data_IF_171128844800
#
_entry.id   IF_171128844800
#
_cell.length_a   1.000
_cell.length_b   1.000
_cell.length_c   1.000
_cell.angle_alpha   90.00
_cell.angle_beta   90.00
_cell.angle_gamma   90.00
#
_symmetry.space_group_name_H-M   'P 1'
#
loop_
_entity.id
_entity.type
_entity.pdbx_description
1 polymer ?
#
# COMPACT_ATOMS: atom_id res chain seq x y z
N UNK A 1 49.24 4.51 15.49
CA UNK A 1 48.50 4.84 16.57
C UNK A 1 46.92 4.36 17.30
N UNK A 2 46.95 3.40 18.27
CA UNK A 2 45.55 2.43 18.49
C UNK A 2 44.88 3.26 18.92
N UNK A 3 43.34 3.92 18.50
CA UNK A 3 42.84 5.28 19.04
C UNK A 3 41.82 4.18 18.75
N UNK A 4 41.55 4.03 20.15
CA UNK A 4 40.45 3.77 20.96
C UNK A 4 40.74 3.35 22.49
N UNK A 5 39.72 3.21 23.08
CA UNK A 5 39.96 3.21 24.92
C UNK A 5 40.44 1.84 25.25
N UNK A 6 41.55 1.48 26.22
CA UNK A 6 42.05 0.15 26.26
C UNK A 6 40.53 -0.45 27.37
N UNK A 7 39.60 -0.40 28.08
CA UNK A 7 38.98 -0.67 28.86
C UNK A 7 37.44 -0.35 28.52
N UNK A 8 36.74 -0.76 27.47
CA UNK A 8 35.34 -0.51 27.41
C UNK A 8 34.16 -0.45 28.02
N UNK A 9 34.35 -2.26 28.48
CA UNK A 9 33.30 -2.41 29.51
C UNK A 9 33.32 -1.48 30.90
N UNK A 10 34.84 -1.09 31.82
CA UNK A 10 34.73 -0.42 32.91
C UNK A 10 34.07 0.97 32.30
N UNK A 11 34.49 1.58 31.45
CA UNK A 11 34.31 2.53 30.84
C UNK A 11 32.47 2.83 30.92
N UNK A 12 31.73 1.81 30.26
CA UNK A 12 30.59 1.69 29.71
C UNK A 12 29.86 1.59 31.11
N UNK A 13 30.72 1.22 32.67
CA UNK A 13 30.40 0.71 33.56
C UNK A 13 29.89 2.40 34.39
N UNK A 14 30.76 3.25 34.12
CA UNK A 14 30.96 4.44 34.76
C UNK A 14 30.06 5.59 34.14
N UNK A 15 29.51 5.47 32.35
CA UNK A 15 28.71 5.95 31.59
C UNK A 15 27.13 5.16 32.62
N UNK A 16 26.56 4.18 32.83
CA UNK A 16 25.81 3.62 33.16
C UNK A 16 25.59 4.61 34.93
N UNK A 17 26.65 4.47 35.95
CA UNK A 17 26.62 4.98 36.80
C UNK A 17 25.85 6.70 36.82
N UNK A 18 27.23 7.52 36.12
CA UNK A 18 26.67 9.07 35.85
C UNK A 18 25.64 9.03 35.27
N UNK A 19 24.50 7.66 34.21
CA UNK A 19 23.34 8.22 33.96
C UNK A 19 22.43 8.02 34.76
N UNK A 20 22.66 7.12 35.94
CA UNK A 20 22.01 6.95 36.65
C UNK A 20 21.61 7.98 37.72
N UNK A 21 22.25 8.51 38.05
CA UNK A 21 22.97 9.89 38.79
C UNK A 21 22.01 10.64 38.61
N UNK A 22 22.38 11.13 37.39
CA UNK A 22 22.06 12.78 36.61
C UNK A 22 20.48 12.35 36.00
N UNK A 23 19.88 11.06 35.92
CA UNK A 23 18.51 10.77 35.24
C UNK A 23 17.71 10.96 36.60
N UNK A 24 18.55 10.38 37.67
CA UNK A 24 17.46 10.05 38.95
C UNK A 24 17.56 11.73 39.62
N UNK A 25 18.68 12.54 39.52
CA UNK A 25 18.61 14.11 40.62
C UNK A 25 17.56 14.84 39.63
N UNK A 26 17.23 14.45 38.21
CA UNK A 26 16.58 15.30 37.27
C UNK A 26 14.88 14.84 37.40
N UNK A 27 14.76 13.48 37.67
CA UNK A 27 13.00 13.30 38.15
C UNK A 27 12.66 14.30 38.92
N UNK A 28 12.42 14.67 40.09
CA UNK A 28 11.35 15.73 40.65
C UNK A 28 11.43 16.69 39.59
N UNK A 29 12.20 17.49 38.75
CA UNK A 29 11.78 18.80 38.09
C UNK A 29 11.01 18.59 36.77
N UNK A 30 10.92 17.10 36.31
CA UNK A 30 10.71 16.81 35.23
C UNK A 30 8.98 16.33 35.78
N UNK A 31 9.10 16.02 36.38
CA UNK A 31 7.20 15.46 37.29
C UNK A 31 6.90 16.78 37.43
N UNK A 32 7.48 17.95 38.20
CA UNK A 32 6.99 19.18 38.56
C UNK A 32 6.27 19.81 36.90
N UNK A 33 7.21 19.90 36.26
CA UNK A 33 6.93 20.34 35.19
C UNK A 33 5.57 19.61 33.43
N UNK A 34 5.61 18.82 34.31
CA UNK A 34 4.69 17.95 33.58
C UNK A 34 3.34 17.90 33.93
N UNK A 35 2.79 18.95 35.19
CA UNK A 35 2.13 19.41 35.57
C UNK A 35 1.33 20.35 35.57
N UNK A 36 2.54 21.24 34.79
CA UNK A 36 2.37 22.67 34.19
C UNK A 36 1.34 23.30 32.78
N UNK A 37 1.21 22.39 32.04
CA UNK A 37 0.39 22.15 31.15
C UNK A 37 1.78 23.05 30.19
N UNK A 38 2.73 23.02 29.92
CA UNK A 38 3.51 23.70 29.12
C UNK A 38 3.91 23.25 28.03
N UNK A 39 3.59 23.09 26.57
CA UNK A 39 3.17 22.52 25.46
C UNK A 39 4.82 22.76 24.64
N UNK A 40 6.07 23.04 25.82
CA UNK A 40 7.79 22.61 25.64
C UNK A 40 8.20 22.49 26.44
N UNK A 41 8.61 20.62 26.44
CA UNK A 41 9.44 20.20 27.40
C UNK A 41 11.08 20.76 27.39
N UNK A 42 11.06 21.65 27.51
CA UNK A 42 12.93 22.43 27.50
C UNK A 42 13.76 21.01 28.57
N UNK A 43 13.88 20.22 28.01
CA UNK A 43 15.19 19.07 28.31
C UNK A 43 16.34 19.62 29.05
N UNK A 44 16.32 19.55 30.40
CA UNK A 44 17.68 20.10 31.18
C UNK A 44 18.95 19.80 30.67
N UNK A 45 19.91 19.82 30.50
CA UNK A 45 21.02 19.67 30.28
C UNK A 45 21.67 18.02 30.93
N UNK A 46 21.00 17.97 32.34
CA UNK A 46 21.64 16.94 33.11
C UNK A 46 20.30 15.78 32.27
N UNK A 47 19.20 15.89 32.50
CA UNK A 47 18.55 15.03 31.31
C UNK A 47 19.17 14.25 29.87
N UNK A 48 19.26 15.31 29.38
CA UNK A 48 20.62 15.44 28.10
C UNK A 48 21.62 14.22 27.86
N UNK A 49 22.43 14.82 28.94
CA UNK A 49 23.65 14.15 29.33
C UNK A 49 23.75 12.46 30.01
N UNK A 50 22.44 12.47 30.99
CA UNK A 50 22.17 11.35 31.38
C UNK A 50 21.70 10.54 30.54
N UNK A 51 21.12 10.68 29.36
CA UNK A 51 20.28 10.02 28.18
C UNK A 51 21.51 9.53 27.32
N UNK A 52 22.25 10.74 26.95
CA UNK A 52 23.40 10.04 26.03
C UNK A 52 24.36 9.41 26.96
N UNK A 53 24.73 9.22 28.17
CA UNK A 53 25.36 8.19 29.08
C UNK A 53 24.50 6.59 28.97
N UNK A 54 23.17 6.92 29.40
CA UNK A 54 22.61 5.53 29.48
C UNK A 54 23.10 4.70 27.87
N UNK A 55 22.83 5.50 26.76
CA UNK A 55 23.16 4.93 25.74
C UNK A 55 24.62 4.42 25.03
N UNK A 56 25.04 5.49 25.78
CA UNK A 56 27.06 4.93 25.61
C UNK A 56 27.28 3.97 26.61
N UNK A 57 26.51 3.37 27.51
CA UNK A 57 26.82 2.45 28.93
C UNK A 57 25.96 1.45 28.49
N UNK A 58 25.13 1.01 27.05
CA UNK A 58 24.47 0.21 27.14
C UNK A 58 23.31 0.08 27.95
N UNK A 59 22.80 1.02 29.01
CA UNK A 59 21.53 0.91 29.80
C UNK A 59 19.98 1.11 28.59
N UNK A 60 19.46 -0.25 28.46
CA UNK A 60 18.15 -0.29 27.71
C UNK A 60 17.57 0.50 28.53
N UNK A 61 17.42 -0.17 30.16
CA UNK A 61 16.18 0.30 30.89
C UNK A 61 16.27 1.59 31.66
N UNK A 62 17.46 2.19 31.31
CA UNK A 62 17.60 3.71 32.12
C UNK A 62 17.78 4.90 30.28
N UNK A 63 17.68 4.06 29.27
CA UNK A 63 17.65 4.94 27.95
C UNK A 63 16.28 4.92 27.99
N UNK A 64 15.34 4.08 28.36
CA UNK A 64 13.83 4.02 27.94
C UNK A 64 13.00 4.71 29.06
N UNK A 65 13.87 4.65 30.10
CA UNK A 65 13.37 5.85 31.49
C UNK A 65 13.71 7.19 31.45
N UNK A 66 14.72 7.33 30.01
CA UNK A 66 14.56 8.88 29.66
C UNK A 66 13.72 9.51 29.18
N UNK A 67 13.19 10.40 29.30
CA UNK A 67 11.88 11.25 28.68
C UNK A 67 12.38 11.64 27.08
N UNK A 68 13.89 12.16 26.84
CA UNK A 68 14.16 12.40 25.92
C UNK A 68 13.97 11.15 24.89
N UNK A 69 14.21 9.84 25.07
CA UNK A 69 14.69 8.86 24.77
C UNK A 69 13.16 7.98 24.13
N UNK A 70 12.44 7.83 25.45
CA UNK A 70 10.95 7.60 25.05
C UNK A 70 10.16 8.78 24.62
N UNK A 71 10.22 9.64 23.76
CA UNK A 71 9.83 11.14 23.59
C UNK A 71 8.98 10.70 22.08
N UNK A 72 9.27 9.59 21.22
CA UNK A 72 8.61 8.98 20.21
C UNK A 72 8.66 7.25 20.01
N UNK A 73 7.94 6.83 18.75
CA UNK A 73 7.83 5.41 18.66
C UNK A 73 9.69 5.35 18.12
N UNK A 74 9.77 6.16 17.39
CA UNK A 74 11.19 5.75 16.70
C UNK A 74 12.04 6.40 17.49
N UNK A 75 12.08 7.00 18.21
CA UNK A 75 13.86 6.99 19.28
C UNK A 75 13.59 5.80 20.08
N UNK A 76 12.26 5.54 20.81
CA UNK A 76 12.17 4.06 21.27
C UNK A 76 12.68 3.06 20.70
N UNK A 77 12.23 3.10 19.52
CA UNK A 77 12.91 2.13 18.49
C UNK A 77 14.37 1.60 18.33
N UNK A 78 14.51 3.30 18.02
CA UNK A 78 15.97 3.47 18.15
C UNK A 78 16.97 3.26 18.79
N UNK A 79 16.69 3.38 19.93
CA UNK A 79 17.22 2.95 21.26
C UNK A 79 17.36 1.46 21.17
N UNK A 80 16.06 0.28 21.35
CA UNK A 80 16.26 -0.76 21.09
C UNK A 80 17.18 -1.24 20.16
N UNK A 81 17.21 -0.75 18.84
CA UNK A 81 17.89 -1.81 17.64
C UNK A 81 19.46 -1.09 17.63
N UNK A 82 19.67 -0.04 18.09
CA UNK A 82 21.10 0.33 18.47
C UNK A 82 21.49 -0.26 19.80
N UNK A 83 20.91 -0.60 21.06
CA UNK A 83 21.77 -1.27 22.08
C UNK A 83 21.95 -2.35 21.71
N UNK A 84 20.83 -3.35 20.58
CA UNK A 84 20.98 -4.42 20.50
C UNK A 84 22.35 -5.01 19.67
N UNK A 85 22.28 -3.86 18.57
CA UNK A 85 23.96 -3.95 17.76
C UNK A 85 24.94 -3.73 18.48
N UNK A 86 25.10 -2.91 19.26
CA UNK A 86 26.39 -2.64 20.08
C UNK A 86 26.53 -3.49 21.11
N UNK A 87 25.10 -4.48 22.26
CA UNK A 87 25.78 -5.51 22.69
C UNK A 87 25.99 -6.16 21.68
N UNK A 88 25.53 -6.72 20.86
CA UNK A 88 26.07 -8.17 19.67
C UNK A 88 27.78 -7.58 19.89
N UNK A 89 27.99 -6.30 18.72
CA UNK A 89 29.29 -6.20 18.81
C UNK A 89 30.45 -5.98 20.49
N UNK A 90 29.72 -5.88 21.75
CA UNK A 90 30.67 -6.06 22.56
C UNK A 90 31.04 -7.62 23.29
N UNK A 91 29.38 -8.44 22.90
CA UNK A 91 29.33 -9.49 23.57
C UNK A 91 31.04 -10.66 22.29
N UNK A 92 30.81 -10.46 21.28
CA UNK A 92 31.73 -10.86 20.33
C UNK A 92 33.23 -10.40 20.44
N UNK A 93 33.49 -9.29 20.95
CA UNK A 93 34.29 -8.35 21.13
C UNK A 93 35.33 -9.17 22.79
N UNK A 94 34.17 -9.40 23.62
CA UNK A 94 34.70 -10.00 24.79
C UNK A 94 34.66 -11.33 24.19
N UNK A 95 33.96 -11.92 24.02
CA UNK A 95 34.62 -13.69 23.37
C UNK A 95 35.58 -13.94 22.68
N UNK A 96 35.96 -12.96 21.55
CA UNK A 96 37.26 -12.62 21.25
C UNK A 96 38.25 -12.46 22.13
N UNK A 97 38.23 -11.50 22.99
CA UNK A 97 39.26 -11.40 24.27
C UNK A 97 39.67 -12.48 25.36
N UNK A 98 38.55 -12.65 25.26
CA UNK A 98 39.19 -14.18 25.93
C UNK A 98 39.43 -15.50 25.55
N UNK A 99 39.04 -15.78 23.76
CA UNK A 99 40.00 -16.44 23.18
C UNK A 99 41.32 -16.29 23.41
N UNK A 100 41.37 -14.59 22.73
CA UNK A 100 43.16 -14.29 23.13
C UNK A 100 43.78 -14.74 24.28
N UNK A 101 42.98 -14.28 25.41
CA UNK A 101 43.76 -14.24 26.89
C UNK A 101 44.10 -16.24 27.06
N UNK A 102 43.36 -16.99 26.02
CA UNK A 102 43.34 -18.53 26.71
C UNK A 102 44.60 -19.22 25.84
N UNK A 103 44.90 -18.35 24.88
CA UNK A 103 46.09 -18.77 23.40
C UNK A 103 47.28 -18.23 23.89
N UNK A 104 47.36 -16.54 24.12
CA UNK A 104 48.24 -16.53 23.76
C UNK A 104 49.24 -15.64 24.97
N UNK A 105 50.39 -16.13 25.34
CA UNK A 105 51.73 -16.06 26.47
C UNK A 105 51.47 -13.94 26.14
N UNK A 106 51.56 -13.69 24.53
CA UNK A 106 52.14 -12.36 24.11
C UNK A 106 51.10 -11.41 24.41
N UNK A 107 49.98 -11.45 25.22
CA UNK A 107 49.06 -10.28 25.40
C UNK A 107 48.48 -10.48 26.84
N UNK A 108 49.72 -10.31 27.58
CA UNK A 108 49.21 -10.23 29.49
C UNK A 108 48.29 -9.14 29.69
N UNK A 109 48.23 -7.76 29.31
CA UNK A 109 47.11 -7.53 29.09
C UNK A 109 45.85 -7.41 28.97
N UNK A 110 45.19 -8.61 27.78
CA UNK A 110 44.01 -9.13 27.26
C UNK A 110 43.66 -9.67 28.67
N UNK A 111 44.53 -10.29 29.79
CA UNK A 111 43.43 -11.67 30.65
C UNK A 111 42.98 -10.14 31.97
N UNK A 112 43.53 -9.04 32.27
CA UNK A 112 43.03 -8.14 33.30
C UNK A 112 41.76 -7.62 32.58
N UNK A 113 41.14 -7.28 31.32
CA UNK A 113 40.09 -7.04 30.73
C UNK A 113 39.06 -7.75 30.84
N UNK A 114 39.40 -9.52 30.72
CA UNK A 114 38.98 -10.25 30.63
C UNK A 114 37.50 -10.73 32.18
N UNK A 115 38.25 -10.52 33.21
CA UNK A 115 37.09 -10.25 34.15
C UNK A 115 36.14 -9.39 34.27
N UNK A 116 36.30 -8.02 33.89
CA UNK A 116 35.12 -7.22 33.83
C UNK A 116 34.45 -7.71 32.70
N UNK A 117 35.34 -7.76 31.10
CA UNK A 117 34.17 -8.35 30.50
C UNK A 117 33.09 -9.18 31.15
N UNK A 118 33.60 -10.36 31.26
CA UNK A 118 32.93 -11.59 31.84
C UNK A 118 31.63 -10.92 32.60
N UNK A 119 31.84 -9.64 33.94
CA UNK A 119 30.74 -9.66 34.30
C UNK A 119 29.52 -9.07 33.67
N UNK A 120 29.85 -8.49 33.02
CA UNK A 120 28.85 -7.70 32.17
C UNK A 120 28.44 -8.76 30.93
N UNK A 121 28.72 -9.83 30.79
CA UNK A 121 28.60 -10.72 29.82
C UNK A 121 26.88 -10.92 29.74
N UNK A 122 26.36 -11.33 30.89
CA UNK A 122 25.07 -12.09 31.09
C UNK A 122 23.79 -11.05 30.42
N UNK A 123 24.63 -9.37 30.85
CA UNK A 123 23.43 -8.12 30.71
C UNK A 123 23.63 -8.12 28.60
N UNK A 124 25.00 -8.37 28.59
CA UNK A 124 25.17 -8.28 26.85
C UNK A 124 24.93 -9.23 26.06
N UNK A 125 24.58 -10.38 27.04
CA UNK A 125 24.29 -11.71 25.85
C UNK A 125 22.63 -11.73 26.40
N UNK A 126 21.94 -11.14 27.02
CA UNK A 126 20.88 -11.02 27.00
C UNK A 126 20.12 -9.46 25.66
N UNK A 127 20.55 -8.68 25.98
CA UNK A 127 20.78 -7.90 24.96
C UNK A 127 20.92 -8.18 23.59
N UNK A 128 21.93 -9.15 23.24
CA UNK A 128 22.47 -9.37 21.81
C UNK A 128 21.85 -10.38 21.46
N UNK A 129 20.76 -11.46 22.25
CA UNK A 129 20.09 -12.48 22.02
C UNK A 129 18.41 -11.82 21.49
N UNK A 130 17.85 -10.71 22.00
CA UNK A 130 17.21 -9.82 21.33
C UNK A 130 17.10 -10.18 19.72
N UNK A 131 15.58 -10.44 19.29
CA UNK A 131 15.73 -10.16 17.86
C UNK A 131 14.74 -9.25 17.42
N UNK A 132 14.38 -8.46 16.56
CA UNK A 132 13.49 -7.50 15.88
C UNK A 132 12.06 -7.94 16.40
N UNK A 133 11.59 -8.99 16.22
CA UNK A 133 10.51 -9.13 16.85
C UNK A 133 10.29 -8.92 18.50
N UNK A 134 11.18 -9.42 19.28
CA UNK A 134 11.41 -8.88 20.59
C UNK A 134 10.84 -6.93 20.97
N UNK A 135 11.72 -6.25 19.65
CA UNK A 135 11.65 -5.14 20.00
C UNK A 135 10.35 -4.21 19.72
N UNK A 136 9.75 -5.01 19.01
CA UNK A 136 8.30 -4.58 18.56
C UNK A 136 7.48 -5.00 19.20
N UNK A 137 7.32 -6.08 20.48
CA UNK A 137 6.73 -6.34 20.96
C UNK A 137 6.72 -5.48 22.48
N UNK A 138 8.05 -4.87 22.54
CA UNK A 138 9.06 -3.92 23.67
C UNK A 138 7.72 -2.54 23.39
N UNK A 139 7.61 -2.01 22.20
CA UNK A 139 7.04 -0.83 22.16
C UNK A 139 5.80 -1.43 21.93
N UNK A 140 5.56 -2.45 21.73
CA UNK A 140 3.37 -2.69 21.64
C UNK A 140 3.06 -2.47 23.29
N UNK A 141 3.86 -3.12 23.95
CA UNK A 141 3.83 -3.50 25.96
C UNK A 141 4.58 -1.95 26.48
N UNK A 142 4.94 -0.97 25.62
CA UNK A 142 5.64 0.37 26.50
C UNK A 142 5.12 0.99 27.29
N UNK A 143 5.97 1.01 28.55
CA UNK A 143 5.05 2.25 29.62
C UNK A 143 4.71 3.25 29.13
N UNK A 144 4.97 3.80 27.93
CA UNK A 144 4.65 5.64 27.95
C UNK A 144 3.50 5.26 26.95
N UNK A 145 2.59 5.92 27.00
CA UNK A 145 1.36 5.70 26.27
C UNK A 145 1.11 6.20 24.94
N UNK A 146 2.30 6.81 24.41
CA UNK A 146 1.93 7.93 22.92
C UNK A 146 2.80 6.40 22.18
N UNK A 147 4.07 5.99 23.06
CA UNK A 147 5.27 4.59 21.96
C UNK A 147 3.59 3.53 21.93
N UNK A 148 3.27 3.59 22.93
CA UNK A 148 2.17 2.47 22.30
C UNK A 148 0.60 2.42 21.52
N UNK A 149 0.39 3.86 21.52
CA UNK A 149 -0.60 4.20 20.42
C UNK A 149 0.31 4.11 19.14
N UNK A 150 0.66 4.65 19.17
CA UNK A 150 2.33 4.64 17.67
C UNK A 150 2.54 3.12 17.35
N UNK A 151 2.67 2.31 18.15
CA UNK A 151 3.26 0.89 17.29
C UNK A 151 1.83 -0.19 17.20
N UNK A 152 0.77 0.44 17.39
CA UNK A 152 -0.65 0.47 16.83
C UNK A 152 -0.99 1.18 15.66
N UNK A 153 -0.67 1.64 15.24
CA UNK A 153 -0.97 3.19 14.28
C UNK A 153 -0.58 2.30 12.83
N UNK A 154 -0.95 2.26 12.25
CA UNK A 154 -0.77 1.65 10.33
C UNK A 154 0.28 2.31 10.01
N UNK A 155 0.82 3.57 9.74
CA UNK A 155 2.32 3.42 9.19
C UNK A 155 3.18 2.55 9.98
N UNK A 156 3.05 2.67 11.17
CA UNK A 156 3.69 1.78 12.30
C UNK A 156 3.95 0.11 11.89
N UNK A 157 2.41 0.11 11.67
CA UNK A 157 2.41 -1.62 11.62
C UNK A 157 3.45 -1.41 10.28
N UNK A 158 3.10 -1.47 9.43
CA UNK A 158 3.96 -1.56 7.97
C UNK A 158 5.59 -1.50 8.15
N UNK A 159 6.03 -0.55 8.70
CA UNK A 159 7.76 -0.81 9.31
C UNK A 159 7.79 -1.73 9.73
N UNK A 160 7.21 -2.01 10.58
CA UNK A 160 7.94 -3.05 11.07
C UNK A 160 7.10 -4.20 10.29
N UNK A 161 6.42 -4.47 9.71
CA UNK A 161 6.17 -5.69 8.51
C UNK A 161 7.24 -5.98 7.66
N UNK A 162 7.79 -4.44 7.14
CA UNK A 162 8.91 -4.18 6.28
C UNK A 162 10.16 -4.57 6.97
N UNK A 163 10.17 -4.30 8.40
CA UNK A 163 11.41 -4.67 9.12
C UNK A 163 11.84 -6.40 9.53
N UNK A 164 10.63 -6.77 10.00
CA UNK A 164 10.75 -8.30 10.04
C UNK A 164 10.37 -8.97 8.83
N UNK A 165 10.07 -8.31 7.56
CA UNK A 165 10.44 -9.37 6.57
C UNK A 165 9.04 -10.03 5.89
N UNK A 166 9.08 -11.23 5.03
CA UNK A 166 8.32 -11.65 4.09
C UNK A 166 6.82 -12.47 4.92
N UNK A 167 6.91 -12.37 5.62
CA UNK A 167 6.08 -13.44 6.46
C UNK A 167 4.89 -12.58 7.31
N UNK A 168 5.78 -11.73 8.17
CA UNK A 168 4.83 -10.22 8.90
C UNK A 168 4.68 -9.36 7.48
N UNK A 169 4.92 -8.90 5.97
CA UNK A 169 4.33 -8.64 5.17
C UNK A 169 3.26 -9.10 4.61
N UNK A 170 3.34 -10.35 4.32
CA UNK A 170 1.85 -11.14 4.00
C UNK A 170 0.75 -11.38 4.77
N UNK A 171 1.32 -11.17 6.39
CA UNK A 171 0.30 -11.21 7.39
C UNK A 171 0.06 -9.99 7.29
N UNK A 172 0.44 -8.54 7.33
CA UNK A 172 -0.15 -7.49 6.79
C UNK A 172 -1.06 -7.05 5.81
N UNK A 173 -0.66 -7.78 4.56
CA UNK A 173 -1.24 -7.22 3.43
C UNK A 173 -2.47 -8.24 3.19
N UNK A 174 -2.25 -9.90 3.72
CA UNK A 174 -3.89 -9.72 4.41
C UNK A 174 -5.08 -9.21 4.92
N UNK A 175 -4.45 -9.08 6.22
CA UNK A 175 -4.69 -7.67 7.05
C UNK A 175 -5.72 -6.58 6.60
N UNK A 176 -4.84 -5.96 5.38
CA UNK A 176 -4.97 -4.87 4.83
C UNK A 176 -6.19 -5.16 3.71
N UNK A 177 -6.27 -6.58 2.76
CA UNK A 177 -7.34 -6.79 2.06
C UNK A 177 -8.24 -7.04 2.69
N UNK A 178 -8.49 -7.72 4.21
CA UNK A 178 -9.67 -7.83 4.79
C UNK A 178 -10.47 -6.13 5.34
N UNK A 179 -9.50 -5.49 5.25
CA UNK A 179 -10.13 -4.09 6.14
C UNK A 179 -10.26 -3.05 4.71
N UNK A 180 -10.51 -3.66 3.37
CA UNK A 180 -11.64 -2.84 2.49
C UNK A 180 -12.24 -3.12 2.77
N UNK A 181 -13.71 -3.76 2.77
CA UNK A 181 -15.14 -3.47 2.98
C UNK A 181 -15.14 -2.65 4.32
N UNK A 182 -13.99 -2.81 5.13
CA UNK A 182 -14.84 -1.33 6.66
C UNK A 182 -14.06 0.12 5.79
N UNK A 183 -13.00 0.17 4.94
CA UNK A 183 -12.54 1.60 4.49
C UNK A 183 -13.47 1.83 3.33
N UNK A 184 -14.40 1.23 2.65
CA UNK A 184 -14.98 1.50 2.00
C UNK A 184 -16.15 2.72 2.12
N UNK A 185 -16.12 3.73 1.28
CA UNK A 185 -16.83 4.95 1.46
C UNK A 185 -16.16 5.76 2.39
N UNK A 186 -15.27 5.60 4.06
CA UNK A 186 -15.06 6.64 3.91
C UNK A 186 -14.42 7.36 4.27
N UNK A 187 -13.84 8.83 4.61
CA UNK A 187 -12.99 9.73 4.42
C UNK A 187 -11.34 9.23 4.39
N UNK A 188 -10.93 8.13 4.86
CA UNK A 188 -9.82 7.44 4.53
C UNK A 188 -9.18 6.26 3.36
N UNK A 189 -10.46 6.44 2.74
CA UNK A 189 -10.63 5.70 1.72
C UNK A 189 -9.62 5.59 1.15
N UNK A 190 -9.57 6.53 0.09
CA UNK A 190 -8.22 7.41 -1.39
C UNK A 190 -6.67 7.09 -0.44
N UNK A 191 -6.29 7.60 1.06
CA UNK A 191 -5.05 7.27 1.34
C UNK A 191 -4.43 5.63 1.43
N UNK A 192 -5.70 5.12 1.99
CA UNK A 192 -5.29 3.82 2.33
C UNK A 192 -5.42 2.95 1.15
N UNK A 193 -6.19 3.18 0.43
CA UNK A 193 -6.11 2.05 -1.17
C UNK A 193 -4.78 2.38 -1.56
N UNK A 194 -4.35 3.79 -1.96
CA UNK A 194 -3.30 3.97 -2.31
C UNK A 194 -2.11 3.61 -1.48
N UNK A 195 -1.95 3.14 -0.71
CA UNK A 195 -1.15 2.77 0.43
C UNK A 195 -0.46 1.42 -0.02
N UNK A 196 -2.24 1.07 0.48
CA UNK A 196 -2.04 -0.58 0.47
C UNK A 196 -1.85 -1.29 -0.99
N UNK A 197 -2.30 -0.79 -1.77
CA UNK A 197 -1.99 -1.22 -3.57
C UNK A 197 -0.45 -0.65 -4.15
N UNK A 198 0.23 0.33 -3.04
CA UNK A 198 1.52 0.34 -3.34
C UNK A 198 2.70 -0.23 -2.98
N UNK A 199 2.51 -0.35 -1.72
CA UNK A 199 3.64 -1.66 -1.04
C UNK A 199 2.88 -2.97 -0.99
N UNK A 200 2.01 -3.32 -1.97
CA UNK A 200 1.78 -4.64 -2.87
C UNK A 200 2.76 -4.11 -3.70
N UNK A 201 2.95 -3.67 -4.59
CA UNK A 201 3.36 -3.80 -5.48
C UNK A 201 4.76 -3.07 -5.32
N UNK A 202 5.55 -2.98 -4.29
CA UNK A 202 6.51 -2.65 -3.82
C UNK A 202 7.09 -3.89 -3.20
N UNK A 203 6.34 -5.12 -2.58
CA UNK A 203 6.31 -5.97 -2.39
C UNK A 203 7.01 -6.95 -3.09
N UNK A 204 5.97 -7.10 -4.21
CA UNK A 204 5.86 -7.85 -5.37
C UNK A 204 7.45 -7.64 -6.46
N UNK A 205 7.70 -6.30 -6.74
CA UNK A 205 8.40 -6.03 -7.81
C UNK A 205 9.68 -5.21 -6.93
N UNK A 206 9.63 -4.65 -5.91
CA UNK A 206 10.97 -4.42 -5.55
C UNK A 206 12.09 -5.43 -4.44
N UNK A 207 10.61 -6.03 -4.17
CA UNK A 207 11.22 -6.76 -2.42
C UNK A 207 11.40 -8.30 -3.16
N UNK A 208 10.92 -8.41 -3.95
CA UNK A 208 10.57 -9.96 -5.14
C UNK A 208 10.37 -10.76 -3.83
N UNK A 209 9.20 -10.52 -2.59
CA UNK A 209 9.01 -11.74 -2.11
C UNK A 209 8.31 -13.09 -2.86
N UNK A 210 8.76 -14.72 -2.71
CA UNK A 210 8.28 -15.27 -3.30
C UNK A 210 6.88 -15.54 -2.81
N UNK A 211 6.64 -15.53 -1.38
CA UNK A 211 5.34 -16.22 -0.90
C UNK A 211 4.45 -15.26 -0.35
N UNK A 212 4.15 -14.06 -1.06
CA UNK A 212 2.81 -13.04 -0.94
C UNK A 212 1.97 -13.57 -1.57
N UNK A 213 0.98 -12.98 -0.63
CA UNK A 213 -0.55 -13.49 -0.65
C UNK A 213 -1.58 -12.77 -2.03
N UNK A 214 -1.16 -13.22 -3.63
CA UNK A 214 -1.05 -12.76 -4.48
C UNK A 214 -2.86 -12.50 -5.13
N UNK A 215 -3.80 -13.12 -4.43
CA UNK A 215 -4.80 -12.90 -4.63
C UNK A 215 -5.38 -11.44 -3.44
N UNK A 216 -4.86 -11.57 -2.39
CA UNK A 216 -5.20 -10.12 -1.27
C UNK A 216 -3.91 -8.78 -2.17
N UNK A 217 -3.06 -9.53 -2.59
CA UNK A 217 -2.25 -8.32 -3.37
C UNK A 217 -3.23 -7.41 -4.98
N UNK A 218 -3.93 -8.23 -5.56
CA UNK A 218 -4.75 -8.15 -6.61
C UNK A 218 -5.82 -7.84 -6.34
N UNK A 219 -6.66 -8.28 -5.10
CA UNK A 219 -7.68 -7.44 -4.40
C UNK A 219 -7.74 -5.87 -4.10
N UNK A 220 -6.56 -5.60 -3.50
CA UNK A 220 -6.15 -4.60 -2.88
C UNK A 220 -5.97 -3.77 -4.28
N UNK A 221 -4.55 -4.25 -5.43
CA UNK A 221 -4.91 -3.42 -6.78
C UNK A 221 -6.07 -3.03 -7.16
N UNK A 222 -6.96 -4.28 -7.62
CA UNK A 222 -8.38 -4.08 -8.22
C UNK A 222 -9.32 -2.60 -7.72
N UNK A 223 -8.94 -2.60 -6.43
CA UNK A 223 -10.19 -1.72 -5.17
C UNK A 223 -9.29 -0.82 -5.75
N UNK A 224 -8.20 -0.52 -5.86
CA UNK A 224 -7.39 1.04 -5.93
C UNK A 224 -7.59 1.49 -7.27
N UNK A 225 -7.50 0.30 -8.51
CA UNK A 225 -7.93 0.65 -9.90
C UNK A 225 -9.39 1.30 -10.01
N UNK A 226 -9.96 0.78 -9.36
CA UNK A 226 -11.43 1.15 -9.48
C UNK A 226 -11.99 2.44 -8.97
N UNK A 227 -11.49 2.67 -7.98
CA UNK A 227 -11.71 3.89 -7.35
C UNK A 227 -10.45 5.17 -7.91
N UNK A 228 -9.46 4.83 -8.74
CA UNK A 228 -9.12 5.66 -9.71
C UNK A 228 -10.18 5.68 -11.07
N UNK A 229 -10.64 4.50 -11.53
CA UNK A 229 -11.72 5.19 -12.29
C UNK A 229 -13.15 5.62 -12.20
N UNK A 230 -13.79 5.56 -10.88
CA UNK A 230 -14.63 6.24 -10.22
C UNK A 230 -14.26 8.45 -10.02
N UNK A 231 -13.00 7.78 -10.14
CA UNK A 231 -12.49 9.48 -10.27
C UNK A 231 -12.14 10.28 -11.10
N UNK A 232 -12.36 9.57 -12.26
CA UNK A 232 -11.86 9.81 -13.74
C UNK A 232 -10.67 9.88 -13.78
N UNK A 233 -9.64 9.06 -13.24
CA UNK A 233 -8.06 9.09 -13.43
C UNK A 233 -7.38 8.64 -14.54
N UNK A 234 -8.42 8.43 -15.76
CA UNK A 234 -8.18 7.33 -16.87
C UNK A 234 -6.78 7.09 -16.71
N UNK A 235 -5.64 7.83 -16.71
CA UNK A 235 -4.70 7.49 -17.49
C UNK A 235 -3.40 6.28 -16.68
N UNK A 236 -3.91 6.54 -15.13
CA UNK A 236 -4.03 5.64 -13.91
C UNK A 236 -4.35 4.30 -14.26
N UNK A 237 -5.75 4.75 -14.32
CA UNK A 237 -6.39 3.18 -14.47
C UNK A 237 -5.83 2.20 -15.06
N UNK A 238 -5.23 2.72 -16.70
CA UNK A 238 -4.74 1.49 -17.31
C UNK A 238 -3.43 0.65 -16.92
N UNK A 239 -2.38 1.63 -16.56
CA UNK A 239 -1.46 1.27 -15.54
C UNK A 239 -1.47 0.34 -14.56
N UNK A 240 -2.84 0.75 -13.92
CA UNK A 240 -3.01 -0.40 -12.33
C UNK A 240 -3.51 -1.68 -13.23
N UNK A 241 -4.73 -1.50 -14.00
CA UNK A 241 -4.81 -2.53 -14.73
C UNK A 241 -4.40 -3.56 -15.26
N UNK A 242 -2.99 -3.00 -15.86
CA UNK A 242 -2.02 -4.07 -16.30
C UNK A 242 -1.22 -4.69 -15.64
N UNK A 243 -1.29 -4.41 -14.44
CA UNK A 243 -0.47 -5.22 -13.04
C UNK A 243 -1.63 -6.52 -12.57
N UNK A 244 -2.80 -6.32 -13.00
CA UNK A 244 -3.76 -7.00 -12.73
C UNK A 244 -3.60 -8.29 -13.87
N UNK A 245 -4.34 -9.87 -13.15
CA UNK A 245 -4.83 -10.90 -13.56
C UNK A 245 -5.89 -10.44 -15.37
N UNK A 246 -5.60 -11.32 -16.20
CA UNK A 246 -6.30 -10.87 -17.33
C UNK A 246 -7.88 -10.51 -16.99
N UNK A 247 -8.66 -11.19 -16.05
CA UNK A 247 -10.45 -10.76 -16.30
C UNK A 247 -10.39 -9.97 -15.45
N UNK A 248 -9.93 -9.28 -14.15
CA UNK A 248 -9.84 -8.10 -13.40
C UNK A 248 -9.55 -7.24 -13.99
N UNK A 249 -8.97 -7.06 -14.80
CA UNK A 249 -8.41 -5.94 -15.90
C UNK A 249 -9.38 -5.55 -17.24
N UNK A 250 -9.49 -6.85 -17.80
CA UNK A 250 -10.72 -6.26 -18.73
C UNK A 250 -11.75 -6.16 -17.91
N UNK A 251 -12.43 -6.18 -16.82
CA UNK A 251 -13.50 -5.73 -16.19
C UNK A 251 -13.46 -4.74 -15.82
N UNK A 252 -12.51 -4.34 -15.46
CA UNK A 252 -11.88 -2.81 -14.55
C UNK A 252 -12.31 -1.82 -15.90
N UNK A 253 -11.55 -2.23 -17.13
CA UNK A 253 -11.21 -1.42 -17.99
C UNK A 253 -13.17 -1.38 -18.84
N UNK A 254 -13.16 -2.27 -18.95
CA UNK A 254 -14.64 -2.51 -19.38
C UNK A 254 -15.68 -1.21 -18.60
N UNK A 255 -15.77 -1.35 -17.49
CA UNK A 255 -16.25 -0.42 -16.74
C UNK A 255 -16.03 0.80 -16.63
N UNK A 256 -14.76 0.81 -16.70
CA UNK A 256 -14.07 2.55 -17.37
C UNK A 256 -14.88 3.24 -18.60
N UNK A 257 -14.66 2.62 -19.59
CA UNK A 257 -15.08 2.56 -21.08
C UNK A 257 -16.68 3.12 -20.65
N UNK A 258 -17.11 2.23 -20.42
CA UNK A 258 -18.52 2.41 -20.04
C UNK A 258 -18.84 3.89 -19.38
N UNK A 259 -18.40 4.28 -18.77
CA UNK A 259 -18.74 5.71 -18.02
C UNK A 259 -17.85 7.06 -17.96
N UNK A 260 -17.13 6.27 -19.74
CA UNK A 260 -16.61 7.70 -20.15
C UNK A 260 -17.76 8.08 -20.86
N UNK A 261 -18.16 9.58 -21.38
CA UNK A 261 -18.90 10.33 -22.13
C UNK A 261 -17.56 11.63 -22.90
N UNK A 262 -17.34 11.64 -22.59
CA UNK A 262 -16.36 13.01 -22.88
C UNK A 262 -15.06 12.20 -24.46
N UNK A 263 -15.21 12.62 -25.65
CA UNK A 263 -14.57 12.04 -26.34
C UNK A 263 -12.92 11.92 -26.33
N UNK A 264 -12.44 13.29 -25.76
CA UNK A 264 -11.20 13.70 -25.11
C UNK A 264 -10.90 12.22 -24.05
N UNK A 265 -11.52 12.31 -22.81
CA UNK A 265 -11.55 10.96 -22.38
C UNK A 265 -11.54 9.98 -22.64
N UNK A 266 -11.96 9.22 -23.72
CA UNK A 266 -12.25 8.22 -24.41
C UNK A 266 -11.18 7.98 -25.31
N UNK A 267 -10.99 8.98 -26.05
CA UNK A 267 -9.19 8.63 -26.72
C UNK A 267 -8.27 8.36 -25.53
N UNK A 268 -7.91 9.41 -24.46
CA UNK A 268 -7.14 9.16 -23.71
C UNK A 268 -7.00 7.59 -23.16
N UNK A 269 -7.98 7.05 -22.75
CA UNK A 269 -8.53 6.20 -21.85
C UNK A 269 -7.22 5.10 -23.25
N UNK A 270 -8.17 4.81 -24.32
CA UNK A 270 -7.61 4.20 -25.51
C UNK A 270 -5.92 4.56 -25.84
N UNK A 271 -5.61 5.63 -25.74
CA UNK A 271 -3.78 5.46 -25.65
C UNK A 271 -3.15 5.09 -25.14
N UNK A 272 -3.75 4.76 -23.53
CA UNK A 272 -3.48 4.51 -22.60
C UNK A 272 -2.97 2.83 -22.69
N UNK A 273 -5.02 2.13 -22.53
CA UNK A 273 -4.70 0.69 -22.79
C UNK A 273 -3.83 0.54 -23.84
N UNK A 274 -3.74 0.86 -24.89
CA UNK A 274 -3.27 0.31 -25.70
C UNK A 274 -1.86 0.40 -25.96
N UNK A 275 -1.12 1.51 -25.18
CA UNK A 275 0.52 1.56 -24.48
C UNK A 275 0.55 0.39 -23.93
N UNK A 276 -0.20 -0.34 -23.05
CA UNK A 276 0.30 -1.64 -21.96
C UNK A 276 -0.13 -2.95 -22.23
N UNK A 277 -1.37 -2.87 -23.03
CA UNK A 277 -2.34 -4.24 -23.35
C UNK A 277 -2.96 -4.00 -24.72
N UNK A 278 -1.97 -3.97 -25.75
CA UNK A 278 -2.26 -3.59 -27.13
C UNK A 278 -3.59 -4.81 -27.49
N UNK A 279 -3.40 -6.22 -27.19
CA UNK A 279 -3.75 -7.37 -27.61
C UNK A 279 -4.95 -7.46 -27.09
N UNK A 280 -5.49 -7.01 -26.04
CA UNK A 280 -6.27 -6.91 -24.97
C UNK A 280 -7.78 -6.25 -25.36
N UNK A 281 -7.23 -4.97 -25.54
CA UNK A 281 -8.58 -3.49 -26.27
C UNK A 281 -9.46 -3.90 -26.94
N UNK A 282 -9.30 -4.60 -27.51
CA UNK A 282 -10.25 -5.13 -28.70
C UNK A 282 -11.16 -5.55 -28.31
N UNK A 283 -11.28 -6.79 -27.56
CA UNK A 283 -12.22 -7.72 -26.89
C UNK A 283 -12.80 -6.70 -25.95
N UNK A 284 -11.93 -5.80 -25.07
CA UNK A 284 -12.77 -5.10 -23.92
C UNK A 284 -13.30 -4.09 -24.64
N UNK A 285 -13.36 -3.55 -25.82
CA UNK A 285 -14.26 -2.33 -26.35
C UNK A 285 -15.49 -3.32 -27.03
N UNK A 286 -15.36 -4.68 -27.65
CA UNK A 286 -16.36 -5.32 -28.04
C UNK A 286 -17.52 -5.51 -26.52
N UNK A 287 -17.13 -6.10 -25.72
CA UNK A 287 -17.63 -6.25 -24.43
C UNK A 287 -17.92 -5.54 -23.45
N UNK A 288 -17.47 -3.37 -23.75
CA UNK A 288 -18.06 -2.41 -23.41
C UNK A 288 -19.21 -2.69 -23.84
N UNK A 289 -18.99 -2.35 -25.75
CA UNK A 289 -20.02 -2.14 -26.77
C UNK A 289 -21.19 -2.72 -26.48
N UNK A 290 -21.13 -4.27 -26.38
CA UNK A 290 -22.08 -5.40 -25.99
C UNK A 290 -23.17 -4.87 -24.87
N UNK A 291 -22.05 -4.60 -23.82
CA UNK A 291 -22.95 -4.49 -22.68
C UNK A 291 -23.66 -3.23 -22.58
N UNK A 292 -23.22 -2.45 -23.07
CA UNK A 292 -24.11 -0.59 -23.65
C UNK A 292 -25.05 -1.15 -24.02
N UNK A 293 -25.27 -2.04 -25.58
CA UNK A 293 -26.59 -2.46 -25.91
C UNK A 293 -27.26 -2.95 -25.43
N UNK A 294 -26.83 -4.10 -24.77
CA UNK A 294 -27.85 -4.70 -23.84
C UNK A 294 -28.31 -3.72 -22.72
N UNK A 295 -28.14 -2.73 -22.27
CA UNK A 295 -28.28 -2.03 -21.44
C UNK A 295 -29.97 -1.23 -21.62
N UNK A 296 -30.55 -1.37 -20.26
CA UNK A 296 -32.12 -1.41 -20.20
C UNK A 296 -32.05 0.46 -20.73
N UNK A 297 -33.19 0.81 -21.25
CA UNK A 297 -33.71 2.17 -21.81
C UNK A 297 -33.51 3.15 -20.18
N UNK A 298 -33.86 3.12 -19.41
CA UNK A 298 -34.28 3.61 -18.20
C UNK A 298 -32.61 3.87 -17.06
N UNK A 299 -31.56 3.10 -17.71
CA UNK A 299 -30.42 3.62 -16.71
C UNK A 299 -29.29 4.74 -17.25
N UNK A 300 -29.96 5.54 -18.39
CA UNK A 300 -29.43 6.09 -19.47
C UNK A 300 -28.71 7.25 -18.57
N UNK A 301 -29.67 7.73 -17.02
CA UNK A 301 -28.90 8.40 -15.93
C UNK A 301 -28.69 10.14 -16.06
N UNK A 302 -28.27 10.28 -17.27
CA UNK A 302 -27.27 11.35 -18.07
C UNK A 302 -28.46 12.53 -18.54
N UNK A 303 -28.49 13.59 -17.64
CA UNK A 303 -29.33 14.54 -18.09
C UNK A 303 -28.89 15.17 -19.90
N UNK A 304 -27.62 15.27 -20.03
CA UNK A 304 -27.16 15.79 -21.35
C UNK A 304 -27.34 14.47 -22.73
N UNK A 305 -27.63 13.81 -22.12
CA UNK A 305 -27.74 12.90 -23.10
C UNK A 305 -28.97 12.47 -23.59
N UNK A 306 -29.88 12.68 -22.63
CA UNK A 306 -31.60 13.03 -22.12
C UNK A 306 -31.60 14.26 -23.38
N UNK A 307 -30.89 15.51 -22.54
CA UNK A 307 -31.49 16.79 -23.52
C UNK A 307 -31.07 16.34 -25.07
N UNK A 308 -30.37 15.80 -25.65
CA UNK A 308 -29.90 15.74 -27.08
C UNK A 308 -30.93 15.11 -27.50
N UNK A 309 -31.00 13.74 -26.87
CA UNK A 309 -32.15 13.12 -27.61
C UNK A 309 -33.34 13.40 -27.27
N UNK A 310 -33.55 14.22 -26.82
CA UNK A 310 -34.81 15.28 -27.13
C UNK A 310 -34.98 15.90 -27.99
N UNK A 311 -33.79 16.60 -28.09
CA UNK A 311 -33.88 17.44 -29.27
C UNK A 311 -33.75 16.91 -30.64
N UNK A 312 -33.38 15.90 -30.51
CA UNK A 312 -33.34 14.80 -31.66
C UNK A 312 -34.31 14.14 -32.48
N UNK A 313 -34.86 14.15 -30.93
CA UNK A 313 -36.69 13.22 -31.40
C UNK A 313 -36.27 11.92 -31.34
N UNK A 314 -35.22 11.57 -30.21
CA UNK A 314 -34.68 9.69 -30.36
C UNK A 314 -34.75 9.49 -29.16
N UNK A 315 -34.83 8.42 -28.64
CA UNK A 315 -34.77 7.63 -27.24
C UNK A 315 -33.16 8.00 -26.88
N UNK A 316 -33.18 8.04 -25.46
CA UNK A 316 -31.86 8.65 -25.43
C UNK A 316 -30.40 7.25 -25.24
N UNK A 317 -31.90 5.93 -25.01
CA UNK A 317 -31.03 4.54 -24.78
C UNK A 317 -30.47 4.16 -26.67
N UNK A 318 -30.96 4.74 -27.34
CA UNK A 318 -30.62 4.06 -28.88
C UNK A 318 -29.43 5.64 -29.46
N UNK A 319 -29.46 6.79 -29.02
CA UNK A 319 -28.33 7.56 -29.13
C UNK A 319 -27.16 7.42 -28.47
N UNK A 320 -27.05 6.91 -26.62
CA UNK A 320 -26.24 6.00 -26.61
C UNK A 320 -25.40 4.54 -26.95
N UNK A 321 -26.63 3.65 -27.55
CA UNK A 321 -26.15 2.39 -28.64
C UNK A 321 -25.59 3.63 -29.71
N UNK A 322 -25.68 4.37 -30.49
CA UNK A 322 -25.08 4.36 -31.21
C UNK A 322 -23.82 5.89 -31.21
N UNK A 323 -23.17 6.17 -29.99
CA UNK A 323 -22.58 6.54 -29.55
C UNK A 323 -21.22 5.63 -29.34
N UNK A 324 -21.60 4.06 -28.58
CA UNK A 324 -21.22 3.56 -27.90
C UNK A 324 -20.33 2.57 -29.34
N UNK A 325 -21.05 2.77 -30.57
CA UNK A 325 -20.33 2.39 -31.66
C UNK A 325 -19.17 2.96 -31.70
N UNK A 326 -19.10 4.06 -31.83
CA UNK A 326 -17.87 5.68 -31.78
C UNK A 326 -16.76 5.44 -31.40
N UNK A 327 -16.30 4.04 -29.89
CA UNK A 327 -15.59 3.54 -29.36
C UNK A 327 -14.58 2.42 -30.29
N UNK A 328 -14.97 1.68 -32.02
CA UNK A 328 -14.61 1.09 -32.90
C UNK A 328 -13.45 1.90 -33.96
N UNK A 329 -14.17 3.39 -33.95
CA UNK A 329 -13.46 4.54 -35.00
C UNK A 329 -12.38 4.90 -34.26
N UNK A 330 -12.37 5.17 -33.27
CA UNK A 330 -11.63 6.04 -31.87
C UNK A 330 -10.38 5.06 -31.63
N UNK A 331 -10.76 3.81 -31.50
CA UNK A 331 -9.82 2.57 -31.15
C UNK A 331 -8.88 2.47 -32.30
N UNK A 332 -9.28 2.82 -33.88
CA UNK A 332 -8.58 2.72 -35.44
C UNK A 332 -7.84 3.75 -35.34
N UNK A 333 -8.40 4.89 -34.74
CA UNK A 333 -7.55 6.10 -35.14
C UNK A 333 -6.38 6.59 -34.26
N UNK A 334 -7.10 5.84 -33.13
CA UNK A 334 -5.65 5.95 -32.07
C UNK A 334 -4.40 4.68 -32.64
N UNK A 335 -4.85 3.54 -32.33
CA UNK A 335 -4.15 2.45 -32.97
C UNK A 335 -3.13 2.99 -33.70
N UNK A 336 -3.78 3.75 -35.28
CA UNK A 336 -3.28 3.93 -36.53
C UNK A 336 -1.65 5.12 -36.21
N UNK A 337 -2.05 6.07 -34.77
CA UNK A 337 -1.25 6.93 -34.24
C UNK A 337 -0.35 6.27 -33.81
N UNK A 338 -0.42 5.37 -33.03
CA UNK A 338 0.30 4.75 -32.21
C UNK A 338 1.09 3.48 -32.92
N UNK A 339 0.63 3.40 -34.09
CA UNK A 339 1.39 2.37 -34.78
C UNK A 339 1.51 1.01 -34.63
N UNK A 340 0.34 0.80 -33.88
CA UNK A 340 -0.17 -0.45 -33.27
C UNK A 340 -1.28 -1.11 -34.72
N UNK A 341 -1.09 -2.38 -34.73
CA UNK A 341 -1.88 -3.36 -35.43
C UNK A 341 -3.00 -3.36 -34.17
N UNK A 342 -4.00 -3.33 -34.96
CA UNK A 342 -5.94 -3.76 -33.96
C UNK A 342 -6.01 -5.04 -34.89
N UNK A 343 -6.38 -6.12 -34.19
CA UNK A 343 -7.10 -7.59 -35.29
C UNK A 343 -8.20 -7.04 -35.75
N UNK A 344 -7.71 -7.51 -37.02
CA UNK A 344 -8.76 -7.26 -38.15
C UNK A 344 -10.32 -7.96 -38.29
N UNK A 345 -10.63 -8.48 -37.03
CA UNK A 345 -11.75 -8.79 -36.71
C UNK A 345 -12.95 -8.15 -35.71
N UNK A 346 -11.79 -6.92 -35.56
CA UNK A 346 -12.78 -5.98 -34.46
C UNK A 346 -14.10 -5.35 -35.16
N UNK A 347 -12.99 -4.84 -36.60
CA UNK A 347 -13.99 -4.05 -37.59
C UNK A 347 -15.25 -5.06 -38.30
N UNK A 348 -14.92 -6.17 -38.45
CA UNK A 348 -16.01 -6.96 -39.00
C UNK A 348 -16.78 -7.14 -37.96
N UNK A 349 -16.92 -7.20 -36.59
CA UNK A 349 -17.77 -7.52 -35.28
C UNK A 349 -18.16 -5.78 -35.32
N UNK A 350 -17.42 -4.74 -35.61
CA UNK A 350 -18.13 -2.95 -35.45
C UNK A 350 -19.33 -3.32 -36.53
N UNK A 351 -19.33 -4.13 -37.61
CA UNK A 351 -20.18 -3.50 -38.82
C UNK A 351 -20.90 -4.49 -38.24
N UNK A 352 -20.94 -5.84 -37.80
CA UNK A 352 -21.71 -6.91 -37.01
C UNK A 352 -22.96 -6.65 -36.18
N UNK A 353 -22.30 -5.40 -34.96
CA UNK A 353 -22.75 -5.08 -34.08
C UNK A 353 -23.59 -3.60 -34.55
N UNK A 354 -23.37 -2.56 -35.65
CA UNK A 354 -24.13 -1.44 -36.20
C UNK A 354 -25.42 -2.02 -36.38
N UNK A 355 -25.08 -3.19 -37.43
CA UNK A 355 -26.23 -4.04 -38.06
C UNK A 355 -27.18 -4.36 -37.43
N UNK A 356 -26.79 -5.45 -36.05
CA UNK A 356 -27.78 -5.68 -35.19
C UNK A 356 -28.29 -4.47 -34.38
N UNK A 357 -27.68 -3.29 -34.16
CA UNK A 357 -28.31 -2.02 -33.76
C UNK A 357 -29.34 -1.43 -34.29
N UNK A 358 -29.44 -1.21 -35.86
CA UNK A 358 -30.42 -1.27 -36.58
C UNK A 358 -31.47 -1.43 -36.60
N UNK A 359 -31.32 -2.81 -36.66
CA UNK A 359 -32.45 -3.78 -36.06
C UNK A 359 -33.29 -3.88 -35.69
N UNK A 360 -32.47 -4.11 -33.85
CA UNK A 360 -33.37 -3.52 -32.79
C UNK A 360 -34.33 -1.89 -33.07
N UNK A 361 -33.48 -0.51 -33.31
CA UNK A 361 -34.45 0.24 -33.75
C UNK A 361 -35.57 0.21 -34.57
N UNK A 362 -35.33 -0.48 -35.58
CA UNK A 362 -36.04 -0.25 -36.68
C UNK A 362 -36.88 -1.73 -35.96
N UNK A 363 -37.16 -2.27 -35.47
CA UNK A 363 -38.25 -4.01 -34.94
C UNK A 363 -38.43 -3.25 -34.02
N UNK A 364 -37.77 -2.10 -32.72
CA UNK A 364 -38.65 -1.68 -31.41
C UNK A 364 -40.32 -0.33 -31.75
N UNK A 365 -39.60 0.18 -33.08
CA UNK A 365 -40.46 1.07 -33.50
C UNK A 365 -41.79 0.77 -34.55
N UNK A 366 -41.58 -1.11 -35.30
CA UNK A 366 -42.98 -1.28 -35.83
C UNK A 366 -43.81 -1.81 -34.88
N UNK A 367 -43.28 -2.47 -33.90
CA UNK A 367 -43.71 -2.93 -32.81
C UNK A 367 -44.55 -1.58 -31.75
N UNK A 368 -44.13 -0.91 -31.65
CA UNK A 368 -44.73 0.80 -30.72
C UNK A 368 -46.35 1.18 -31.35
N UNK A 369 -46.19 1.23 -33.21
CA UNK A 369 -47.09 1.54 -33.76
C UNK A 369 -48.04 0.91 -34.44
N UNK A 370 -48.87 -0.85 -33.65
CA UNK A 370 -49.27 -1.34 -33.85
C UNK A 370 -50.07 -1.81 -32.89
N UNK A 371 -49.86 -1.17 -31.80
CA UNK A 371 -50.66 -1.19 -30.47
C UNK A 371 -51.68 -0.23 -30.49
N UNK A 372 -52.39 0.06 -31.89
CA UNK A 372 -53.97 1.38 -31.76
C UNK A 372 -54.90 0.37 -32.58
N UNK A 373 -54.90 -1.11 -33.33
CA UNK A 373 -55.88 -1.58 -33.84
C UNK A 373 -55.80 -3.14 -33.49
N UNK A 374 -56.70 -3.51 -32.96
CA UNK A 374 -57.37 -4.85 -33.39
C UNK A 374 -56.84 -5.98 -33.05
N UNK A 375 -56.96 -6.49 -31.75
CA UNK A 375 -57.96 -8.12 -32.03
C UNK A 375 -57.40 -8.95 -32.41
N UNK A 376 -56.44 -10.17 -31.91
CA UNK A 376 -56.82 -11.59 -32.36
C UNK A 376 -56.04 -12.59 -33.72
N UNK A 377 -55.37 -13.61 -32.98
CA UNK A 377 -55.07 -14.83 -33.00
C UNK A 377 -53.76 -15.37 -33.31
N UNK A 378 -53.65 -16.66 -32.35
CA UNK A 378 -53.17 -17.46 -33.15
C UNK A 378 -51.06 -17.48 -32.84
N UNK A 379 -50.47 -17.62 -31.73
CA UNK A 379 -49.17 -18.62 -31.34
C UNK A 379 -48.36 -19.11 -32.80
N UNK A 380 -47.24 -19.06 -31.97
CA UNK A 380 -46.55 -20.22 -32.19
C UNK A 380 -45.78 -20.33 -33.95
N UNK A 381 -44.75 -19.92 -34.72
CA UNK A 381 -43.60 -20.75 -35.45
C UNK A 381 -42.44 -20.00 -35.09
N UNK A 382 -41.50 -20.42 -35.21
CA UNK A 382 -40.05 -19.67 -35.65
C UNK A 382 -39.22 -19.22 -34.65
N UNK A 383 -39.37 -19.99 -33.81
CA UNK A 383 -37.48 -20.46 -33.08
C UNK A 383 -36.93 -21.69 -34.58
N UNK A 384 -35.77 -21.37 -34.68
CA UNK A 384 -34.64 -22.26 -35.72
C UNK A 384 -34.46 -21.53 -37.24
N UNK A 385 -33.66 -20.44 -37.50
CA UNK A 385 -32.50 -20.53 -38.81
C UNK A 385 -31.62 -19.59 -38.18
#
# INVERSE_FOLDING_TARGET
VRSGQPRPPLWQRMCREAASKLLRASAPTAQARALEGGSGSVLTTPVVEGSILAVLGLGLDLSLSSPLVSRSWEDAAWAHFRLMADARAAAERAKHRKRQAQTSALYPHAVENVAEDMRFMPELERLAQLEPEDVFRALGESRVEKVRRCAAAPVHRAQRALVLGPEALAELILELADGLDAAAGSAEEPWFLRFAAHLSLYARTALKFPDLPREACDALLLAYARHLAEGRQVRLVAAYAALLPPEPRARTMIDLFKGLQSPSERRRALETALRWFPNDVPTMILDAVAELRAAPAVHTGDARLAERASQLGVKAADLLRLEALGWFDLAQEVAEVLGVELALDAKLEAVHAGNCLLRTIFLEDTAADDGGAGAGASAATMAAA
#
